data_IF_589416236004
#
_entry.id   IF_589416236004
#
_cell.length_a   1.000
_cell.length_b   1.000
_cell.length_c   1.000
_cell.angle_alpha   90.00
_cell.angle_beta   90.00
_cell.angle_gamma   90.00
#
_symmetry.space_group_name_H-M   'P 1'
#
loop_
_entity.id
_entity.type
_entity.pdbx_description
1 polymer ?
#
# COMPACT_ATOMS: atom_id res chain seq x y z
N UNK A 1 -13.23 5.73 -14.43
CA UNK A 1 -13.12 6.71 -13.99
C UNK A 1 -12.36 7.92 -15.44
N UNK A 2 -11.74 7.12 -15.78
CA UNK A 2 -10.74 7.78 -16.81
C UNK A 2 -10.76 7.59 -18.03
N UNK A 3 -11.64 6.98 -18.36
CA UNK A 3 -11.87 6.09 -20.18
C UNK A 3 -12.26 7.49 -21.04
N UNK A 4 -12.80 8.75 -20.25
CA UNK A 4 -12.72 9.43 -21.10
C UNK A 4 -11.97 11.04 -20.74
N UNK A 5 -11.09 10.95 -20.52
CA UNK A 5 -9.94 12.01 -20.12
C UNK A 5 -9.63 12.56 -21.53
N UNK A 6 -9.26 13.68 -21.53
CA UNK A 6 -8.66 14.70 -22.56
C UNK A 6 -7.33 14.73 -22.39
N UNK A 7 -7.02 14.40 -21.17
CA UNK A 7 -5.30 15.02 -20.20
C UNK A 7 -5.04 13.82 -20.43
N UNK A 8 -5.59 12.35 -20.02
CA UNK A 8 -4.41 11.32 -19.86
C UNK A 8 -4.70 10.40 -20.90
N UNK A 9 -3.76 9.54 -21.73
CA UNK A 9 -3.76 8.45 -22.71
C UNK A 9 -4.31 7.74 -21.61
N UNK A 10 -5.03 6.59 -21.72
CA UNK A 10 -5.34 5.27 -21.28
C UNK A 10 -5.40 4.11 -21.88
N UNK A 11 -4.16 3.61 -21.38
CA UNK A 11 -4.24 1.93 -22.21
C UNK A 11 -4.74 0.82 -20.47
N UNK A 12 -5.29 -0.31 -21.19
CA UNK A 12 -5.84 -1.48 -19.83
C UNK A 12 -5.18 -2.16 -20.48
N UNK A 13 -4.26 -2.65 -19.53
CA UNK A 13 -3.60 -4.27 -19.37
C UNK A 13 -4.24 -5.19 -18.99
N UNK A 14 -4.29 -6.48 -19.52
CA UNK A 14 -4.94 -7.62 -18.75
C UNK A 14 -4.03 -7.95 -17.85
N UNK A 15 -4.34 -8.54 -16.86
CA UNK A 15 -3.30 -9.22 -15.94
C UNK A 15 -2.38 -8.02 -15.27
N UNK A 16 -2.51 -6.77 -14.98
CA UNK A 16 -1.84 -5.78 -14.90
C UNK A 16 -1.57 -6.39 -13.34
N UNK A 17 -2.37 -6.53 -12.47
CA UNK A 17 -2.66 -7.33 -10.92
C UNK A 17 -1.23 -8.31 -11.10
N UNK A 18 -0.45 -8.61 -11.71
CA UNK A 18 0.54 -9.53 -12.00
C UNK A 18 1.71 -8.96 -11.64
N UNK A 19 2.98 -9.36 -10.98
CA UNK A 19 3.86 -8.53 -10.72
C UNK A 19 4.66 -8.62 -12.40
N UNK A 20 4.83 -9.63 -12.88
CA UNK A 20 5.78 -10.19 -14.21
C UNK A 20 4.88 -9.26 -15.34
N UNK A 21 3.98 -9.20 -15.51
CA UNK A 21 3.25 -8.25 -16.18
C UNK A 21 3.78 -6.98 -16.37
N UNK A 22 3.15 -6.82 -14.95
CA UNK A 22 3.59 -4.89 -14.70
C UNK A 22 5.13 -4.79 -14.54
N UNK A 23 5.80 -5.41 -14.40
CA UNK A 23 7.23 -4.70 -14.64
C UNK A 23 7.56 -4.94 -16.11
N UNK A 24 7.02 -6.42 -16.96
CA UNK A 24 7.46 -6.24 -18.67
C UNK A 24 6.66 -4.93 -19.14
N UNK A 25 5.71 -5.04 -18.57
CA UNK A 25 4.83 -3.65 -19.13
C UNK A 25 5.42 -2.12 -19.49
N UNK A 26 5.80 -1.90 -18.28
CA UNK A 26 6.31 -0.89 -17.31
C UNK A 26 7.74 -0.71 -18.32
N UNK A 27 8.47 -1.74 -18.57
CA UNK A 27 10.24 -1.92 -18.68
C UNK A 27 9.44 -1.55 -20.44
N UNK A 28 8.65 -2.05 -21.29
CA UNK A 28 8.63 -1.96 -22.74
C UNK A 28 8.34 -0.46 -22.55
N UNK A 29 7.03 0.33 -22.17
CA UNK A 29 6.63 1.38 -22.27
C UNK A 29 7.98 2.68 -22.08
N UNK A 30 8.77 2.04 -21.37
CA UNK A 30 10.13 3.23 -20.76
C UNK A 30 10.89 2.85 -21.90
N UNK A 31 11.42 1.60 -22.99
CA UNK A 31 12.24 1.66 -23.58
C UNK A 31 11.19 2.44 -24.95
N UNK A 32 10.17 2.53 -25.01
CA UNK A 32 9.71 3.30 -26.30
C UNK A 32 9.22 4.65 -26.33
N UNK A 33 9.58 5.39 -24.58
CA UNK A 33 10.13 6.52 -24.08
C UNK A 33 11.09 7.03 -23.53
N UNK A 34 12.22 6.13 -24.08
CA UNK A 34 13.57 6.25 -23.90
C UNK A 34 13.98 7.82 -24.09
N UNK A 35 13.90 8.83 -24.56
CA UNK A 35 13.67 9.92 -24.60
C UNK A 35 13.42 11.37 -23.48
N UNK A 36 12.44 10.88 -22.76
CA UNK A 36 11.61 11.34 -21.90
C UNK A 36 12.49 10.70 -20.31
N UNK A 37 12.36 12.19 -19.28
CA UNK A 37 12.42 11.50 -17.91
C UNK A 37 11.22 11.20 -17.41
N UNK A 38 10.53 9.70 -17.36
CA UNK A 38 9.54 8.91 -16.58
C UNK A 38 9.51 9.13 -15.60
N UNK A 39 8.35 9.48 -14.97
CA UNK A 39 7.62 9.37 -13.36
C UNK A 39 6.55 8.50 -13.13
N UNK A 40 6.75 7.44 -12.10
CA UNK A 40 5.87 6.47 -11.49
C UNK A 40 5.08 6.76 -10.98
N UNK A 41 3.70 6.94 -11.11
CA UNK A 41 2.80 7.42 -9.92
C UNK A 41 2.03 6.45 -9.80
N UNK A 42 1.51 5.57 -8.77
CA UNK A 42 0.22 4.55 -8.42
C UNK A 42 -1.18 5.39 -7.66
N UNK A 43 -2.27 5.01 -8.67
CA UNK A 43 -3.29 5.89 -7.99
C UNK A 43 -4.13 5.15 -7.13
N UNK A 44 -3.42 3.89 -6.55
CA UNK A 44 -3.73 3.20 -5.43
C UNK A 44 -2.82 2.60 -4.31
N UNK A 45 -2.77 2.44 -3.43
CA UNK A 45 -2.15 1.51 -2.06
C UNK A 45 -1.26 0.65 -2.85
N UNK A 46 -2.43 -0.51 -3.22
CA UNK A 46 -2.03 -1.70 -3.56
C UNK A 46 -1.27 -1.68 -4.54
N UNK A 47 -1.27 -0.67 -5.97
CA UNK A 47 0.14 0.01 -6.55
C UNK A 47 1.04 0.30 -5.76
N UNK A 48 0.99 1.01 -5.24
CA UNK A 48 2.43 1.54 -4.54
C UNK A 48 2.96 0.61 -3.64
N UNK A 49 2.69 -0.46 -3.06
CA UNK A 49 3.18 -1.36 -2.65
C UNK A 49 4.09 -2.46 -3.55
N UNK A 50 2.84 -2.72 -4.82
CA UNK A 50 3.30 -3.21 -6.01
C UNK A 50 4.80 -2.80 -6.63
N UNK A 51 4.56 -1.28 -6.53
CA UNK A 51 5.88 -0.83 -7.48
C UNK A 51 6.99 -0.73 -6.74
N UNK A 52 6.89 -0.67 -5.17
CA UNK A 52 8.04 -0.71 -3.83
C UNK A 52 8.21 -2.11 -4.06
N UNK A 53 7.72 -3.47 -4.52
CA UNK A 53 8.50 -4.51 -4.41
C UNK A 53 9.39 -4.92 -5.07
N UNK A 54 8.68 -4.56 -6.41
CA UNK A 54 9.88 -4.25 -7.60
C UNK A 54 10.39 -3.37 -8.10
N UNK A 55 10.44 -2.44 -7.09
CA UNK A 55 11.50 -0.91 -7.64
C UNK A 55 13.06 -1.06 -7.64
N UNK A 56 13.48 -2.16 -7.49
CA UNK A 56 14.99 -2.29 -7.90
C UNK A 56 14.91 -2.80 -9.61
N UNK A 57 14.03 -3.45 -10.54
CA UNK A 57 14.04 -3.26 -11.41
C UNK A 57 13.63 -2.45 -12.65
N UNK A 58 12.32 -1.23 -11.90
CA UNK A 58 12.09 0.18 -12.19
C UNK A 58 13.11 1.21 -12.33
N UNK A 59 13.89 1.35 -11.02
CA UNK A 59 14.47 2.64 -11.16
C UNK A 59 15.42 3.06 -11.71
N UNK A 60 15.52 2.10 -12.68
CA UNK A 60 16.59 2.29 -13.67
C UNK A 60 15.83 3.02 -15.11
N UNK A 61 14.23 3.04 -15.00
CA UNK A 61 13.75 3.23 -16.11
C UNK A 61 13.01 4.64 -15.70
N UNK A 62 12.66 4.63 -14.55
CA UNK A 62 11.79 5.55 -13.79
C UNK A 62 11.70 6.63 -12.50
N UNK A 63 11.61 7.74 -12.69
CA UNK A 63 11.53 8.35 -10.96
C UNK A 63 10.35 7.30 -10.46
N UNK A 64 10.67 7.23 -9.00
CA UNK A 64 9.76 6.72 -8.59
C UNK A 64 10.06 7.46 -7.28
N UNK A 65 8.60 8.02 -6.50
CA UNK A 65 9.00 9.15 -5.85
C UNK A 65 8.20 8.75 -4.69
N UNK A 66 8.50 7.76 -4.33
CA UNK A 66 8.38 6.94 -2.90
C UNK A 66 9.39 6.65 -1.92
N UNK A 67 8.93 6.76 -0.74
CA UNK A 67 10.04 5.85 -0.41
C UNK A 67 10.60 4.68 -0.45
N UNK A 68 12.10 4.71 -0.27
CA UNK A 68 12.68 3.62 0.03
C UNK A 68 12.45 2.08 0.05
N UNK A 69 12.23 1.26 -0.84
CA UNK A 69 11.79 -0.49 -0.83
C UNK A 69 11.43 -0.30 0.70
N UNK A 70 12.55 -0.92 1.53
CA UNK A 70 12.48 -1.38 2.98
C UNK A 70 11.33 -0.33 4.18
N UNK A 71 11.35 1.12 4.18
CA UNK A 71 10.71 2.49 4.59
C UNK A 71 9.41 1.85 4.32
N UNK A 72 9.01 2.42 2.96
CA UNK A 72 7.79 2.17 2.26
C UNK A 72 7.04 1.01 2.83
N UNK A 73 7.35 -0.34 2.38
CA UNK A 73 6.79 -1.22 2.46
C UNK A 73 6.13 -1.88 4.23
N UNK A 74 7.69 -1.14 5.03
CA UNK A 74 7.58 -1.06 7.04
C UNK A 74 6.21 -0.06 7.24
N UNK A 75 6.13 0.87 6.68
CA UNK A 75 5.58 2.08 6.98
C UNK A 75 3.98 1.68 6.34
N UNK A 76 3.85 1.01 5.35
CA UNK A 76 2.57 0.22 4.82
C UNK A 76 1.99 -0.58 5.50
N UNK A 77 3.08 -1.30 6.19
CA UNK A 77 2.46 -2.67 7.44
C UNK A 77 1.85 -1.83 8.54
N UNK A 78 0.65 -1.69 8.89
CA UNK A 78 0.16 -1.16 10.41
C UNK A 78 0.66 -1.43 11.32
N UNK A 79 0.87 -2.75 11.52
CA UNK A 79 1.56 -2.85 13.19
C UNK A 79 3.11 -2.78 12.70
N UNK A 80 4.28 -2.68 11.70
CA UNK A 80 5.71 -1.80 11.51
C UNK A 80 5.23 -0.60 11.73
N UNK A 81 4.14 0.03 11.44
CA UNK A 81 3.74 1.46 11.38
C UNK A 81 4.06 1.41 12.89
N UNK A 82 3.25 1.48 13.75
CA UNK A 82 2.85 1.45 15.11
C UNK A 82 4.02 1.37 16.26
N UNK A 83 4.81 0.18 15.84
CA UNK A 83 6.32 -0.48 16.05
C UNK A 83 7.38 1.00 16.03
N UNK A 84 7.31 1.45 14.85
CA UNK A 84 7.89 2.33 14.78
C UNK A 84 7.38 3.67 15.31
N UNK A 85 6.47 3.90 15.47
CA UNK A 85 5.80 5.03 16.37
C UNK A 85 6.58 5.35 17.56
N UNK A 86 6.57 4.08 18.62
CA UNK A 86 6.77 3.80 19.68
C UNK A 86 8.41 3.52 19.86
N UNK A 87 8.82 2.88 18.57
CA UNK A 87 10.28 3.31 18.53
C UNK A 87 10.88 4.82 18.79
N UNK A 88 9.98 5.82 18.14
CA UNK A 88 10.27 7.07 17.59
C UNK A 88 10.06 7.96 18.76
N UNK A 89 8.97 7.55 19.84
CA UNK A 89 8.28 8.48 20.80
C UNK A 89 7.40 9.46 20.03
N UNK A 90 6.61 9.05 18.79
CA UNK A 90 5.88 9.34 18.21
C UNK A 90 4.47 9.23 19.01
N UNK A 91 3.76 10.42 18.99
CA UNK A 91 2.24 9.79 19.45
C UNK A 91 1.65 9.52 18.35
N UNK A 92 0.41 8.62 18.61
CA UNK A 92 -0.74 7.80 17.70
C UNK A 92 -1.23 6.96 18.63
N UNK A 93 -2.50 6.63 18.07
CA UNK A 93 -3.63 6.15 18.89
C UNK A 93 -3.48 4.64 19.06
N UNK A 94 -3.51 4.04 20.30
CA UNK A 94 -3.90 3.03 20.92
C UNK A 94 -4.22 1.89 20.21
N UNK A 95 -3.70 0.83 19.42
CA UNK A 95 -4.11 0.06 18.56
C UNK A 95 -4.08 -1.28 19.11
N UNK A 96 -4.80 -2.34 18.95
CA UNK A 96 -4.72 -3.34 19.23
C UNK A 96 -5.19 -4.75 18.04
N UNK A 97 -4.43 -5.54 17.79
CA UNK A 97 -4.13 -7.11 17.11
C UNK A 97 -5.74 -7.69 17.58
N UNK A 98 -6.87 -7.81 16.99
CA UNK A 98 -7.97 -8.42 17.27
C UNK A 98 -8.44 -9.88 16.54
N UNK A 99 -8.54 -10.73 16.77
CA UNK A 99 -9.66 -11.50 15.95
C UNK A 99 -11.16 -11.59 15.89
N UNK A 100 -11.96 -12.22 14.91
CA UNK A 100 -13.16 -12.00 15.19
C UNK A 100 -13.82 -12.85 16.67
N UNK A 101 -13.29 -13.26 17.20
CA UNK A 101 -13.79 -13.70 18.21
C UNK A 101 -13.88 -12.60 19.59
N UNK A 102 -12.35 -12.19 19.67
CA UNK A 102 -12.50 -10.79 20.01
C UNK A 102 -13.12 -9.46 20.50
N UNK A 103 -13.54 -9.89 18.74
CA UNK A 103 -14.50 -8.55 17.85
C UNK A 103 -15.84 -8.87 18.84
N UNK A 104 -16.20 -10.30 18.62
CA UNK A 104 -17.51 -10.11 19.11
C UNK A 104 -18.09 -9.99 20.56
N UNK A 105 -17.08 -10.79 21.27
CA UNK A 105 -16.62 -10.46 22.86
C UNK A 105 -16.85 -9.15 23.28
N UNK A 106 -15.71 -8.29 22.63
CA UNK A 106 -15.98 -7.09 22.47
C UNK A 106 -17.15 -6.32 22.02
N UNK A 107 -18.15 -6.61 21.16
CA UNK A 107 -19.44 -6.49 20.80
C UNK A 107 -20.35 -6.46 22.24
N UNK A 108 -20.00 -7.36 22.89
CA UNK A 108 -21.12 -7.54 24.02
C UNK A 108 -21.17 -7.10 25.30
N UNK A 109 -20.16 -6.27 25.60
CA UNK A 109 -19.22 -5.35 26.57
C UNK A 109 -20.93 -4.22 26.68
N UNK A 110 -21.22 -4.15 28.02
CA UNK A 110 -22.66 -2.81 28.13
C UNK A 110 -21.76 -1.24 28.31
N UNK A 111 -20.25 -1.04 28.47
CA UNK A 111 -20.04 0.11 28.42
C UNK A 111 -18.55 0.46 27.75
N UNK A 112 -18.41 0.46 26.49
CA UNK A 112 -17.79 0.19 25.51
C UNK A 112 -16.98 1.66 25.16
N UNK A 113 -15.82 1.69 24.84
CA UNK A 113 -15.38 3.47 24.21
C UNK A 113 -15.36 3.18 23.40
N UNK A 114 -15.44 4.53 22.22
CA UNK A 114 -15.59 4.46 21.42
C UNK A 114 -14.23 3.76 20.42
N UNK A 115 -14.69 2.85 19.56
CA UNK A 115 -13.28 2.44 19.27
C UNK A 115 -13.59 2.10 17.27
N UNK A 116 -12.41 2.47 16.48
CA UNK A 116 -12.67 1.77 15.05
C UNK A 116 -12.01 0.56 14.51
N UNK A 117 -12.34 -0.39 14.16
CA UNK A 117 -12.60 -1.61 13.86
C UNK A 117 -11.82 -1.49 12.12
N UNK A 118 -10.75 -1.44 11.68
CA UNK A 118 -9.81 -1.47 10.45
C UNK A 118 -9.40 -3.23 9.99
N UNK A 119 -9.36 -3.31 9.00
CA UNK A 119 -9.07 -4.73 8.24
C UNK A 119 -7.57 -4.34 7.97
N UNK A 120 -6.60 -5.18 8.27
CA UNK A 120 -5.31 -4.94 6.98
C UNK A 120 -5.58 -5.46 6.26
N UNK A 121 -4.81 -4.83 4.99
CA UNK A 121 -5.22 -5.11 3.60
C UNK A 121 -3.58 -5.46 2.79
N UNK A 122 -2.50 -5.27 3.77
CA UNK A 122 -1.08 -5.84 3.63
C UNK A 122 -0.26 -5.86 4.20
N UNK A 123 0.96 -6.43 4.32
CA UNK A 123 1.61 -7.04 4.85
C UNK A 123 1.59 -8.03 5.80
N UNK A 124 2.48 -8.30 7.18
CA UNK A 124 2.65 -9.43 7.58
C UNK A 124 1.11 -10.20 8.00
N UNK A 125 0.29 -8.96 8.23
CA UNK A 125 -0.74 -9.56 9.22
C UNK A 125 -2.50 -9.26 8.00
N UNK A 126 -2.20 -9.41 6.82
CA UNK A 126 -3.21 -8.88 5.71
C UNK A 126 -4.16 -10.41 6.10
N UNK A 127 -5.33 -10.01 6.63
CA UNK A 127 -6.78 -10.68 6.92
C UNK A 127 -7.07 -10.58 8.11
N UNK A 128 -6.25 -9.84 9.30
CA UNK A 128 -6.44 -9.81 10.64
C UNK A 128 -7.04 -8.05 10.58
N UNK A 129 -7.76 -7.97 12.24
CA UNK A 129 -8.58 -6.83 12.66
C UNK A 129 -7.95 -6.21 13.55
N UNK A 130 -8.21 -5.20 13.67
CA UNK A 130 -7.27 -3.53 14.30
C UNK A 130 -8.64 -3.29 14.98
N UNK A 131 -8.94 -2.90 16.53
CA UNK A 131 -9.00 -1.78 17.21
C UNK A 131 -8.22 -0.85 17.62
N UNK A 132 -8.40 -0.07 16.75
CA UNK A 132 -7.99 1.28 17.35
C UNK A 132 -9.11 2.32 18.50
N UNK A 133 -8.38 2.84 19.38
CA UNK A 133 -8.91 3.55 20.99
C UNK A 133 -8.56 5.03 20.69
#
# INVERSE_FOLDING_TARGET
MVAHSKICDVSVIPDFADDAVLVRTLIEYAQQHAQARLVLFAASEEYVHRILSVRDELSQYYIIPYAQKDLGLRISDKPQFYAMCEQYNLPYPRTTVVTLLMILCAISLPNRRPCMELRSLYGSTVGRDYLIM
#
